data_IF_585109798901
#
_entry.id   IF_585109798901
#
_cell.length_a   1.000
_cell.length_b   1.000
_cell.length_c   1.000
_cell.angle_alpha   90.00
_cell.angle_beta   90.00
_cell.angle_gamma   90.00
#
_symmetry.space_group_name_H-M   'P 1'
#
loop_
_entity.id
_entity.type
_entity.pdbx_description
1 polymer ?
#
# COMPACT_ATOMS: atom_id res chain seq x y z
N UNK A 1 -1.44 -7.69 -12.22
CA UNK A 1 -0.56 -8.27 -13.67
C UNK A 1 -1.06 -10.10 -13.42
N UNK A 2 -2.35 -10.01 -14.23
CA UNK A 2 -3.06 -11.63 -14.08
C UNK A 2 -2.33 -12.56 -14.09
N UNK A 3 -1.21 -12.80 -14.69
CA UNK A 3 -0.48 -13.52 -14.58
C UNK A 3 0.15 -14.45 -13.23
N UNK A 4 0.65 -13.20 -12.63
CA UNK A 4 1.35 -13.28 -11.09
C UNK A 4 0.33 -14.11 -10.07
N UNK A 5 -0.87 -13.34 -10.56
CA UNK A 5 -2.46 -13.44 -9.27
C UNK A 5 -2.69 -14.89 -9.18
N UNK A 6 -2.42 -15.34 -10.76
CA UNK A 6 -3.10 -16.90 -10.73
C UNK A 6 -1.67 -17.83 -10.06
N UNK A 7 -0.51 -17.72 -9.77
CA UNK A 7 0.42 -18.35 -9.12
C UNK A 7 0.78 -18.02 -7.62
N UNK A 8 -0.53 -17.41 -7.32
CA UNK A 8 0.05 -16.88 -5.54
C UNK A 8 1.22 -16.42 -5.30
N UNK A 9 1.51 -15.60 -6.52
CA UNK A 9 3.20 -15.11 -6.12
C UNK A 9 2.88 -13.82 -5.69
N UNK A 10 3.72 -13.33 -4.30
CA UNK A 10 3.56 -12.13 -3.51
C UNK A 10 4.19 -11.19 -4.19
N UNK A 11 3.94 -9.87 -4.72
CA UNK A 11 4.53 -8.59 -5.18
C UNK A 11 4.01 -7.74 -4.40
N UNK A 12 5.03 -6.59 -5.19
CA UNK A 12 6.32 -6.26 -4.71
C UNK A 12 7.20 -7.17 -3.77
N UNK A 13 8.41 -8.44 -4.37
CA UNK A 13 9.00 -8.95 -3.51
C UNK A 13 10.08 -8.08 -2.69
N UNK A 14 10.82 -7.57 -3.72
CA UNK A 14 12.21 -6.17 -3.08
C UNK A 14 12.03 -5.12 -2.92
N UNK A 15 11.06 -4.49 -3.97
CA UNK A 15 11.32 -3.03 -3.68
C UNK A 15 10.17 -1.82 -3.49
N UNK A 16 9.15 -2.73 -2.40
CA UNK A 16 7.59 -2.64 -1.48
C UNK A 16 6.95 -1.75 -2.06
N UNK A 17 5.60 -1.49 -1.56
CA UNK A 17 4.32 -0.92 -2.93
C UNK A 17 4.58 0.22 -3.54
N UNK A 18 5.69 1.44 -3.15
CA UNK A 18 5.38 2.38 -3.61
C UNK A 18 4.27 3.43 -3.81
N UNK A 19 3.80 3.86 -5.07
CA UNK A 19 1.98 4.38 -5.33
C UNK A 19 2.13 3.37 -6.41
N UNK A 20 2.79 2.65 -7.10
CA UNK A 20 2.57 1.65 -8.46
C UNK A 20 2.02 0.52 -8.06
N UNK A 21 2.19 0.04 -6.74
CA UNK A 21 1.27 -1.24 -6.34
C UNK A 21 -0.12 -0.80 -5.12
N UNK A 22 -1.26 -1.51 -5.27
CA UNK A 22 -1.99 -1.60 -4.06
C UNK A 22 -1.77 -2.71 -3.28
N UNK A 23 -1.40 -1.75 -1.72
CA UNK A 23 -0.73 -2.13 -0.71
C UNK A 23 -1.75 -3.40 -0.35
N UNK A 24 -1.08 -4.59 0.23
CA UNK A 24 -2.36 -5.39 0.93
C UNK A 24 -3.15 -4.66 2.26
N UNK A 25 -4.20 -5.09 2.42
CA UNK A 25 -4.62 -4.79 3.71
C UNK A 25 -4.51 -4.43 4.51
N UNK A 26 -3.51 -5.64 5.33
CA UNK A 26 -2.44 -5.82 6.37
C UNK A 26 -1.34 -4.95 6.55
N UNK A 27 -0.90 -4.62 5.28
CA UNK A 27 0.11 -3.13 5.10
C UNK A 27 -0.36 -1.64 5.81
N UNK A 28 -1.71 -1.99 4.58
CA UNK A 28 -2.40 -0.69 4.70
C UNK A 28 -2.51 -0.37 6.33
N UNK A 29 -3.47 -1.32 7.19
CA UNK A 29 -3.64 -0.98 8.36
C UNK A 29 -2.36 -0.78 9.17
N UNK A 30 -1.62 -1.06 9.51
CA UNK A 30 -0.53 -0.81 9.95
C UNK A 30 0.49 0.42 9.66
N UNK A 31 0.28 1.02 8.32
CA UNK A 31 0.64 2.74 7.88
C UNK A 31 -0.32 3.37 8.88
N UNK A 32 -1.67 3.16 8.45
CA UNK A 32 -2.89 4.10 9.38
C UNK A 32 -2.66 3.97 11.18
N UNK A 33 -2.21 2.87 11.59
CA UNK A 33 -1.23 2.87 12.61
C UNK A 33 -0.16 3.40 13.07
N UNK A 34 0.89 3.69 12.68
CA UNK A 34 2.20 4.10 12.49
C UNK A 34 1.53 5.68 12.02
N UNK A 35 0.89 6.20 10.97
CA UNK A 35 0.67 7.22 10.85
C UNK A 35 -0.72 7.73 10.49
N UNK A 36 -1.94 8.34 11.79
CA UNK A 36 -3.15 8.34 11.48
C UNK A 36 -3.24 9.61 11.18
N UNK A 37 -2.32 10.36 10.76
CA UNK A 37 -2.73 11.59 9.95
C UNK A 37 -2.54 12.18 8.43
N UNK A 38 -2.10 10.57 7.72
CA UNK A 38 -1.63 10.30 6.87
C UNK A 38 -0.46 11.64 6.45
N UNK A 39 0.41 12.26 6.75
CA UNK A 39 1.36 13.14 6.31
C UNK A 39 2.53 12.73 6.19
N UNK A 40 3.13 11.36 6.36
CA UNK A 40 4.52 10.92 6.11
C UNK A 40 4.09 9.89 4.74
N UNK A 41 4.58 10.26 3.69
CA UNK A 41 4.29 9.81 1.81
C UNK A 41 2.97 9.26 1.61
N UNK A 42 1.89 10.36 1.96
CA UNK A 42 0.50 10.09 1.24
C UNK A 42 0.38 9.34 0.39
N UNK A 43 -0.65 8.12 0.14
CA UNK A 43 -0.73 7.72 -0.93
C UNK A 43 -0.05 6.05 -1.61
N UNK A 44 1.18 6.17 -0.55
CA UNK A 44 1.35 4.81 -0.16
C UNK A 44 0.62 3.64 -0.56
N UNK A 45 1.22 2.67 -0.96
CA UNK A 45 0.20 1.33 -1.84
C UNK A 45 -1.04 1.49 -1.91
N UNK A 46 -1.11 2.91 -3.11
CA UNK A 46 -2.40 3.47 -3.95
C UNK A 46 -3.29 3.66 -3.05
N UNK A 47 -2.82 3.78 -1.53
CA UNK A 47 -3.82 4.43 -0.64
C UNK A 47 -4.33 6.55 -1.06
N UNK A 48 -5.01 6.94 -0.24
CA UNK A 48 -5.34 8.23 -0.22
C UNK A 48 -4.29 9.08 -0.02
N UNK A 49 -4.25 10.43 -0.68
CA UNK A 49 -3.16 11.09 -0.39
C UNK A 49 -4.03 12.28 0.33
N UNK A 50 -5.21 12.08 1.01
CA UNK A 50 -5.42 13.42 1.93
C UNK A 50 -5.20 12.75 2.89
N UNK A 51 -5.07 14.15 4.12
CA UNK A 51 -4.79 14.09 5.47
C UNK A 51 -6.02 13.30 5.93
N UNK A 52 -5.88 12.60 7.40
CA UNK A 52 -6.44 11.71 7.91
C UNK A 52 -7.31 10.40 7.07
N UNK A 53 -6.80 10.10 5.85
CA UNK A 53 -6.70 9.09 4.83
C UNK A 53 -8.48 9.13 4.75
N UNK A 54 -8.78 10.10 4.21
CA UNK A 54 -10.39 10.61 3.35
C UNK A 54 -10.03 10.27 1.98
#
# INVERSE_FOLDING_TARGET
MALYDQRNAEYPAEHNTGHEYVAKPVLTEFYKTLDPTNFFNPGVGSTSKLKNWK
#
